data_IF_990136706762
#
_entry.id   IF_990136706762
#
_cell.length_a   1.000
_cell.length_b   1.000
_cell.length_c   1.000
_cell.angle_alpha   90.00
_cell.angle_beta   90.00
_cell.angle_gamma   90.00
#
_symmetry.space_group_name_H-M   'P 1'
#
loop_
_entity.id
_entity.type
_entity.pdbx_description
1 polymer ?
#
# COMPACT_ATOMS: atom_id res chain seq x y z
N UNK A 1 -66.72 -8.08 -49.00
CA UNK A 1 -65.48 -8.51 -50.14
C UNK A 1 -64.38 -8.06 -49.08
N UNK A 2 -64.06 -8.61 -48.17
CA UNK A 2 -62.58 -8.31 -47.50
C UNK A 2 -61.59 -9.57 -47.57
N UNK A 3 -60.53 -9.59 -48.23
CA UNK A 3 -59.35 -10.15 -48.68
C UNK A 3 -58.13 -9.79 -48.13
N UNK A 4 -57.08 -9.91 -47.86
CA UNK A 4 -56.51 -10.76 -47.18
C UNK A 4 -54.75 -10.03 -46.96
N UNK A 5 -55.18 -10.28 -45.43
CA UNK A 5 -53.45 -9.85 -44.72
C UNK A 5 -52.74 -10.84 -45.49
N UNK A 6 -51.67 -10.97 -45.96
CA UNK A 6 -50.35 -11.69 -45.95
C UNK A 6 -48.94 -11.02 -45.55
N UNK A 7 -48.38 -11.77 -44.66
CA UNK A 7 -47.06 -11.50 -43.87
C UNK A 7 -46.29 -11.88 -45.07
N UNK A 8 -44.95 -10.70 -44.93
CA UNK A 8 -43.73 -11.44 -46.03
C UNK A 8 -42.48 -10.67 -44.82
N UNK A 9 -42.36 -12.52 -44.48
CA UNK A 9 -40.77 -12.08 -43.64
C UNK A 9 -39.71 -11.68 -44.45
N UNK A 10 -39.50 -10.74 -44.02
CA UNK A 10 -37.73 -9.99 -44.98
C UNK A 10 -36.53 -9.70 -44.43
N UNK A 11 -35.78 -10.78 -44.46
CA UNK A 11 -34.71 -11.14 -43.94
C UNK A 11 -33.88 -9.93 -43.99
N UNK A 12 -33.35 -9.73 -42.41
CA UNK A 12 -32.63 -8.61 -42.18
C UNK A 12 -31.37 -9.41 -41.58
N UNK A 13 -30.68 -10.35 -42.38
CA UNK A 13 -29.43 -10.57 -42.40
C UNK A 13 -28.18 -9.79 -42.69
N UNK A 14 -27.07 -9.51 -42.40
CA UNK A 14 -25.84 -8.88 -41.70
C UNK A 14 -25.75 -8.05 -41.71
N UNK A 15 -25.20 -7.26 -40.25
CA UNK A 15 -24.49 -6.57 -39.85
C UNK A 15 -23.55 -7.28 -38.66
N UNK A 16 -23.63 -8.45 -38.51
CA UNK A 16 -22.33 -9.21 -37.47
C UNK A 16 -21.12 -8.02 -37.92
N UNK A 17 -21.19 -6.64 -37.14
CA UNK A 17 -20.19 -5.76 -37.20
C UNK A 17 -19.83 -6.49 -35.26
N UNK A 18 -18.07 -7.05 -35.36
CA UNK A 18 -17.65 -7.44 -34.60
C UNK A 18 -17.07 -6.32 -33.96
N UNK A 19 -18.40 -7.01 -32.31
CA UNK A 19 -17.95 -6.48 -31.46
C UNK A 19 -17.65 -7.84 -30.49
N UNK A 20 -16.55 -7.89 -30.63
CA UNK A 20 -15.03 -8.80 -29.70
C UNK A 20 -15.43 -7.93 -28.46
N UNK A 21 -15.52 -9.22 -27.51
CA UNK A 21 -15.96 -8.98 -26.18
C UNK A 21 -14.70 -8.24 -25.93
N UNK A 22 -14.81 -7.36 -25.15
CA UNK A 22 -13.68 -6.37 -24.64
C UNK A 22 -13.86 -7.09 -23.46
N UNK A 23 -12.49 -7.59 -22.92
CA UNK A 23 -11.99 -8.57 -21.81
C UNK A 23 -12.48 -8.35 -20.54
N UNK A 24 -12.68 -9.03 -19.58
CA UNK A 24 -13.14 -8.79 -18.15
C UNK A 24 -11.46 -8.43 -17.53
N UNK A 25 -12.16 -7.25 -16.71
CA UNK A 25 -11.40 -6.72 -15.95
C UNK A 25 -10.07 -7.51 -15.23
N UNK A 26 -10.51 -8.74 -14.62
CA UNK A 26 -9.17 -9.70 -14.50
C UNK A 26 -8.71 -10.13 -16.20
N UNK A 27 -8.66 -10.08 -16.66
CA UNK A 27 -7.81 -10.48 -17.62
C UNK A 27 -7.17 -8.92 -18.22
N UNK A 28 -7.37 -7.87 -17.82
CA UNK A 28 -6.90 -6.54 -18.20
C UNK A 28 -5.64 -6.37 -16.87
N UNK A 29 -5.85 -6.79 -16.02
CA UNK A 29 -4.91 -6.72 -14.79
C UNK A 29 -3.73 -7.51 -15.04
N UNK A 30 -4.06 -8.93 -15.70
CA UNK A 30 -2.88 -10.00 -16.09
C UNK A 30 -2.33 -9.19 -16.95
N UNK A 31 -2.42 -8.09 -17.78
CA UNK A 31 -1.63 -7.89 -19.05
C UNK A 31 -0.33 -7.07 -18.44
N UNK A 32 0.68 -6.99 -19.33
CA UNK A 32 1.84 -5.84 -18.88
C UNK A 32 1.19 -4.73 -18.67
N UNK A 33 2.32 -3.74 -17.80
CA UNK A 33 1.64 -2.20 -17.61
C UNK A 33 1.82 -1.73 -18.85
N UNK A 34 1.14 -0.57 -18.83
CA UNK A 34 1.18 0.82 -20.41
C UNK A 34 2.88 1.71 -20.08
N UNK A 35 3.45 1.79 -21.30
CA UNK A 35 3.56 2.42 -20.68
C UNK A 35 3.34 4.26 -21.37
N UNK A 36 2.86 4.92 -19.88
CA UNK A 36 2.70 6.44 -19.70
C UNK A 36 3.27 7.35 -20.61
N UNK A 37 2.93 8.53 -21.41
CA UNK A 37 3.95 9.80 -21.54
C UNK A 37 3.91 10.42 -20.62
N UNK A 38 3.23 10.49 -19.10
CA UNK A 38 3.21 11.57 -18.20
C UNK A 38 3.40 10.12 -17.16
N UNK A 39 3.87 9.32 -16.52
CA UNK A 39 4.11 8.62 -15.79
C UNK A 39 3.82 9.32 -14.08
N UNK A 40 4.87 10.40 -13.97
CA UNK A 40 4.06 10.76 -12.22
C UNK A 40 3.14 11.64 -12.44
N UNK A 41 1.90 11.53 -13.22
CA UNK A 41 0.69 12.34 -13.06
C UNK A 41 -0.34 11.23 -12.67
N UNK A 42 0.11 9.83 -12.84
CA UNK A 42 -0.35 8.90 -12.70
C UNK A 42 -1.23 8.69 -10.63
N UNK A 43 -1.84 7.98 -10.35
CA UNK A 43 -1.92 7.58 -9.58
C UNK A 43 -1.04 6.84 -8.60
N UNK A 44 -0.03 7.20 -7.50
CA UNK A 44 0.72 6.97 -7.01
C UNK A 44 0.16 6.18 -5.56
N UNK A 45 0.46 5.18 -4.82
CA UNK A 45 0.21 4.09 -3.79
C UNK A 45 0.69 4.06 -2.89
N UNK A 46 1.94 4.12 -3.01
CA UNK A 46 3.39 4.17 -2.21
C UNK A 46 4.44 4.19 -3.07
N UNK A 47 5.61 4.54 -1.89
CA UNK A 47 7.04 4.77 -1.92
C UNK A 47 7.98 4.30 -0.92
N UNK A 48 9.06 3.93 -1.74
CA UNK A 48 9.95 3.25 -0.81
C UNK A 48 11.39 3.63 -1.60
N UNK A 49 12.60 3.44 -1.10
CA UNK A 49 14.14 3.62 -1.34
C UNK A 49 14.60 2.11 -1.65
N UNK A 50 15.29 1.98 -2.87
CA UNK A 50 15.94 0.88 -3.18
C UNK A 50 17.67 1.37 -2.97
N UNK A 51 18.10 1.24 -2.09
CA UNK A 51 19.41 2.08 -1.61
C UNK A 51 19.35 3.65 -1.81
N UNK A 52 20.26 4.40 -2.75
CA UNK A 52 19.93 5.83 -3.25
C UNK A 52 18.27 5.94 -4.34
N UNK A 53 17.68 5.02 -4.85
CA UNK A 53 16.61 5.40 -5.69
C UNK A 53 15.58 5.06 -5.32
N UNK A 54 14.98 6.01 -5.58
CA UNK A 54 13.45 6.04 -4.91
C UNK A 54 12.91 5.19 -6.12
N UNK A 55 11.47 4.24 -5.94
CA UNK A 55 10.54 3.66 -6.33
C UNK A 55 9.31 3.64 -6.01
N UNK A 56 8.19 4.25 -6.27
CA UNK A 56 7.17 4.77 -6.43
C UNK A 56 6.29 3.88 -7.35
N UNK A 57 5.05 2.90 -6.73
CA UNK A 57 4.12 2.37 -7.37
C UNK A 57 2.58 2.57 -6.99
N UNK A 58 2.00 2.22 -7.94
CA UNK A 58 0.57 2.46 -8.09
C UNK A 58 -0.38 2.31 -9.10
N UNK A 59 -1.78 3.01 -9.61
CA UNK A 59 -2.73 2.71 -10.48
C UNK A 59 -1.59 1.69 -11.81
N UNK A 60 -2.31 0.48 -12.63
CA UNK A 60 -2.44 0.45 -13.94
C UNK A 60 -1.05 -0.07 -13.89
N UNK A 61 -0.41 -0.76 -12.57
CA UNK A 61 0.79 -1.25 -12.68
C UNK A 61 1.50 -0.74 -12.98
N UNK A 62 1.10 1.00 -12.71
CA UNK A 62 2.25 1.78 -13.01
C UNK A 62 3.81 1.53 -11.82
N UNK A 63 4.91 1.85 -12.08
CA UNK A 63 6.30 1.99 -11.48
C UNK A 63 7.15 2.59 -12.03
N UNK A 64 7.48 4.24 -11.16
CA UNK A 64 8.24 4.79 -11.58
C UNK A 64 9.72 5.03 -10.88
N UNK A 65 10.76 5.57 -11.37
CA UNK A 65 11.89 5.15 -10.66
C UNK A 65 12.37 6.43 -10.63
N UNK A 66 12.88 7.10 -9.20
CA UNK A 66 14.38 8.26 -9.45
C UNK A 66 14.96 7.93 -8.92
N UNK A 67 16.61 8.31 -9.65
CA UNK A 67 18.27 8.15 -9.23
C UNK A 67 18.45 9.15 -8.56
N UNK A 68 17.56 10.46 -8.73
CA UNK A 68 18.29 11.97 -8.11
C UNK A 68 17.28 12.45 -7.36
N UNK A 69 16.81 11.96 -6.31
CA UNK A 69 16.33 11.69 -4.92
C UNK A 69 15.15 12.83 -5.37
N UNK A 70 13.87 12.09 -6.20
CA UNK A 70 12.76 12.84 -7.13
C UNK A 70 12.90 14.33 -8.53
N UNK A 71 14.07 14.27 -8.31
CA UNK A 71 14.60 15.84 -9.44
C UNK A 71 13.74 14.94 -11.15
N UNK A 72 14.23 14.07 -11.19
CA UNK A 72 13.91 13.39 -12.55
C UNK A 72 13.63 11.93 -12.49
N UNK A 73 12.64 11.54 -13.15
CA UNK A 73 11.57 10.30 -12.95
C UNK A 73 11.73 9.95 -14.33
N UNK A 74 11.51 8.02 -14.46
CA UNK A 74 11.00 7.44 -15.58
C UNK A 74 10.32 6.38 -14.91
N UNK A 75 9.41 5.76 -15.82
CA UNK A 75 8.76 4.41 -15.64
C UNK A 75 9.68 2.90 -16.04
N UNK A 76 9.63 1.89 -14.74
CA UNK A 76 10.11 0.80 -15.32
C UNK A 76 9.99 0.22 -16.09
N UNK A 77 11.41 -0.36 -16.42
CA UNK A 77 11.05 -0.98 -18.84
C UNK A 77 10.23 -2.11 -18.51
N UNK A 78 9.63 -2.80 -17.54
CA UNK A 78 8.97 -4.02 -17.55
C UNK A 78 8.45 -4.22 -16.13
N UNK A 79 6.77 -3.90 -16.54
CA UNK A 79 5.87 -4.48 -15.02
C UNK A 79 5.46 -5.52 -15.61
N UNK A 80 5.10 -6.66 -15.57
CA UNK A 80 4.31 -8.08 -15.78
C UNK A 80 2.55 -8.05 -15.83
N UNK A 81 2.72 -6.96 -15.18
CA UNK A 81 0.68 -6.60 -14.91
C UNK A 81 0.46 -5.45 -14.70
N UNK A 82 -1.10 -5.23 -14.96
CA UNK A 82 -1.46 -3.41 -15.11
C UNK A 82 -2.34 -3.65 -13.85
N UNK A 83 -2.65 -4.68 -12.86
CA UNK A 83 -3.27 -4.63 -11.27
C UNK A 83 -2.57 -3.66 -11.03
N UNK A 84 -3.99 -2.67 -9.82
CA UNK A 84 -2.53 -1.67 -9.41
C UNK A 84 -2.34 -2.28 -7.88
N UNK A 85 -0.87 -1.91 -8.07
CA UNK A 85 -0.15 -1.72 -6.92
C UNK A 85 -0.23 -1.30 -5.82
N UNK A 86 -0.15 -1.96 -4.35
CA UNK A 86 -0.88 -1.27 -3.17
C UNK A 86 0.65 -0.63 -2.37
N UNK A 87 1.31 -0.98 -2.26
CA UNK A 87 2.91 -0.98 -1.77
C UNK A 87 4.02 -1.69 -2.56
N UNK A 88 4.93 -1.05 -1.81
CA UNK A 88 6.19 -1.90 -2.38
C UNK A 88 7.73 -1.58 -1.46
N UNK A 89 7.97 -2.43 -1.03
CA UNK A 89 9.08 -2.76 -0.34
C UNK A 89 10.09 -3.44 -0.65
N UNK A 90 11.89 -2.63 -0.13
CA UNK A 90 13.00 -3.02 -1.04
C UNK A 90 13.83 -3.48 0.30
N UNK A 91 14.11 -5.29 0.59
CA UNK A 91 15.23 -5.35 1.34
C UNK A 91 16.34 -5.17 1.24
N UNK A 92 17.33 -4.44 0.20
CA UNK A 92 18.49 -3.96 0.02
C UNK A 92 18.58 -3.29 -1.31
N UNK A 93 19.22 -3.00 -1.88
CA UNK A 93 19.19 -1.90 -3.34
C UNK A 93 19.03 -2.58 -4.43
N UNK A 94 19.08 -3.91 -4.71
CA UNK A 94 18.50 -4.74 -5.79
C UNK A 94 17.22 -5.33 -5.90
N UNK A 95 16.71 -5.94 -4.65
CA UNK A 95 15.98 -7.04 -4.65
C UNK A 95 14.34 -6.01 -3.45
N UNK A 96 13.25 -6.16 -4.25
CA UNK A 96 12.09 -5.45 -4.22
C UNK A 96 10.82 -6.15 -4.33
N UNK A 97 9.77 -5.83 -4.10
CA UNK A 97 8.57 -6.58 -4.13
C UNK A 97 7.53 -5.59 -4.03
N UNK A 98 6.54 -5.61 -4.77
CA UNK A 98 5.37 -5.02 -4.78
C UNK A 98 4.34 -5.49 -4.55
N UNK A 99 3.03 -5.01 -4.11
CA UNK A 99 2.09 -6.35 -3.91
C UNK A 99 0.30 -5.43 -4.35
N UNK A 100 -0.83 -5.65 -4.36
CA UNK A 100 -1.73 -4.91 -5.20
C UNK A 100 -3.05 -5.91 -5.31
N UNK A 101 -4.27 -5.63 -6.01
CA UNK A 101 -5.33 -6.04 -6.37
C UNK A 101 -4.76 -7.33 -7.05
N UNK A 102 -6.41 -8.13 -7.00
CA UNK A 102 -6.26 -9.66 -7.31
C UNK A 102 -5.06 -11.04 -6.75
N UNK A 103 -4.39 -10.08 -5.17
CA UNK A 103 -3.79 -10.63 -4.82
C UNK A 103 -2.19 -11.07 -5.06
N UNK A 104 -1.64 -9.87 -6.34
CA UNK A 104 -0.31 -9.81 -7.04
C UNK A 104 0.43 -9.59 -5.88
N UNK A 105 1.46 -10.44 -6.27
CA UNK A 105 2.81 -10.36 -5.90
C UNK A 105 4.01 -10.24 -7.01
N UNK A 106 5.26 -9.24 -7.25
CA UNK A 106 5.81 -8.94 -7.87
C UNK A 106 7.15 -9.07 -7.37
N UNK A 107 8.39 -9.29 -7.60
CA UNK A 107 9.54 -9.11 -7.63
C UNK A 107 10.40 -8.45 -8.44
N UNK A 108 11.33 -7.63 -7.91
CA UNK A 108 13.12 -7.33 -8.74
C UNK A 108 14.19 -7.66 -8.24
N UNK A 109 14.87 -8.08 -8.81
CA UNK A 109 16.44 -7.99 -8.62
C UNK A 109 17.32 -6.91 -9.25
N UNK A 110 16.68 -6.00 -9.39
CA UNK A 110 17.53 -5.15 -10.38
C UNK A 110 17.05 -3.61 -9.90
N UNK A 111 16.81 -3.80 -8.79
CA UNK A 111 16.32 -2.25 -8.03
C UNK A 111 14.88 -1.33 -8.92
N UNK A 112 14.23 -2.34 -9.46
CA UNK A 112 12.99 -1.69 -9.65
C UNK A 112 12.37 -1.85 -10.98
N UNK A 113 13.69 -1.91 -12.01
CA UNK A 113 13.45 -2.06 -13.75
C UNK A 113 12.51 -2.48 -14.59
N UNK A 114 12.88 -4.18 -13.74
CA UNK A 114 12.54 -5.30 -14.10
C UNK A 114 11.68 -6.05 -13.29
N UNK A 115 10.75 -6.14 -13.39
CA UNK A 115 9.76 -7.12 -12.36
C UNK A 115 9.31 -8.11 -12.74
N UNK A 116 9.03 -9.52 -11.88
CA UNK A 116 8.57 -10.92 -11.79
C UNK A 116 7.66 -11.20 -11.38
N UNK A 117 6.20 -11.53 -12.47
CA UNK A 117 5.40 -11.88 -11.00
C UNK A 117 5.51 -13.57 -10.23
N UNK A 118 5.39 -13.26 -9.19
CA UNK A 118 5.34 -14.42 -8.21
C UNK A 118 3.91 -15.21 -7.51
N UNK A 119 3.13 -14.10 -7.54
CA UNK A 119 1.72 -14.57 -7.54
C UNK A 119 0.32 -13.54 -8.56
N UNK A 120 0.01 -14.11 -8.76
CA UNK A 120 -1.43 -13.44 -9.19
C UNK A 120 -2.69 -14.43 -9.55
N UNK A 121 -3.76 -14.12 -8.86
CA UNK A 121 -4.72 -14.75 -8.67
C UNK A 121 -6.17 -14.14 -9.60
N UNK A 122 -6.38 -14.15 -10.97
CA UNK A 122 -7.44 -13.65 -11.64
C UNK A 122 -9.30 -14.18 -11.10
N UNK A 123 -8.98 -15.42 -10.16
CA UNK A 123 -10.10 -15.56 -9.63
C UNK A 123 -10.86 -15.44 -8.84
N UNK A 124 -10.78 -14.42 -8.05
CA UNK A 124 -10.88 -13.89 -6.97
C UNK A 124 -9.94 -12.48 -6.17
N UNK A 125 -10.99 -11.55 -6.64
CA UNK A 125 -10.05 -10.18 -6.10
C UNK A 125 -9.84 -10.31 -4.69
N UNK A 126 -8.45 -10.82 -3.98
CA UNK A 126 -8.17 -10.15 -2.76
C UNK A 126 -7.20 -9.60 -2.30
N UNK A 127 -7.23 -8.31 -2.57
CA UNK A 127 -5.92 -7.50 -2.49
C UNK A 127 -5.23 -7.73 -1.39
N UNK A 128 -4.00 -7.45 -1.57
CA UNK A 128 -3.04 -7.18 -0.39
C UNK A 128 -2.81 -5.82 -0.48
N UNK A 129 -2.26 -5.25 1.04
CA UNK A 129 -2.21 -3.78 1.19
C UNK A 129 -1.00 -3.20 1.52
N UNK A 130 -0.34 -4.00 1.90
CA UNK A 130 1.23 -3.69 2.55
C UNK A 130 2.22 -5.02 2.94
N UNK A 131 3.37 -5.04 1.74
CA UNK A 131 4.54 -5.76 1.71
C UNK A 131 5.93 -5.21 2.73
N UNK A 132 6.09 -6.48 3.94
CA UNK A 132 7.41 -6.42 4.21
C UNK A 132 8.60 -7.45 4.19
N UNK A 133 9.84 -6.61 4.17
CA UNK A 133 11.00 -7.72 3.89
C UNK A 133 11.85 -7.31 4.97
N UNK A 134 12.26 -8.40 5.95
CA UNK A 134 13.50 -8.01 6.71
C UNK A 134 14.68 -8.88 6.51
N UNK A 135 14.75 -9.17 5.46
CA UNK A 135 15.81 -9.94 4.43
C UNK A 135 15.46 -9.94 3.27
N UNK A 136 16.63 -10.39 2.12
CA UNK A 136 15.61 -10.74 0.78
C UNK A 136 15.24 -11.94 0.67
N UNK A 137 15.09 -13.11 1.80
CA UNK A 137 14.43 -14.33 1.89
C UNK A 137 13.17 -14.08 2.73
N UNK A 138 12.63 -13.46 3.93
CA UNK A 138 12.17 -13.42 4.63
C UNK A 138 11.40 -12.15 4.62
N UNK A 139 9.70 -12.41 4.20
CA UNK A 139 9.27 -11.82 3.84
C UNK A 139 7.67 -11.77 4.04
N UNK A 140 6.98 -11.25 4.00
CA UNK A 140 5.29 -10.64 4.39
C UNK A 140 4.55 -10.07 4.05
N UNK A 141 3.11 -10.65 3.51
CA UNK A 141 2.58 -10.10 2.80
C UNK A 141 1.13 -10.19 3.55
N UNK A 142 0.14 -8.99 3.49
CA UNK A 142 -0.95 -8.71 4.23
C UNK A 142 -2.17 -7.76 3.18
N UNK A 143 -3.28 -8.45 3.74
CA UNK A 143 -4.21 -7.68 2.98
C UNK A 143 -6.04 -7.82 3.48
N UNK A 144 -6.63 -7.98 2.47
CA UNK A 144 -8.17 -8.10 2.64
C UNK A 144 -8.64 -9.33 3.50
N UNK A 145 -9.66 -9.66 4.39
CA UNK A 145 -10.23 -10.83 5.18
C UNK A 145 -8.94 -11.16 6.25
N UNK A 146 -7.86 -10.50 6.72
CA UNK A 146 -7.22 -11.16 7.49
C UNK A 146 -5.71 -12.32 6.71
N UNK A 147 -6.14 -12.11 5.51
CA UNK A 147 -4.90 -12.53 4.36
C UNK A 147 -3.92 -12.28 4.79
N UNK A 148 -2.75 -13.34 4.98
CA UNK A 148 -1.35 -12.99 6.01
C UNK A 148 -0.49 -14.32 5.01
N UNK A 149 0.36 -13.39 4.12
CA UNK A 149 1.36 -14.49 3.45
C UNK A 149 2.81 -14.51 3.61
N UNK A 150 3.36 -15.56 4.32
CA UNK A 150 4.86 -15.40 4.27
C UNK A 150 5.52 -16.07 3.09
N UNK A 151 6.81 -15.72 3.55
CA UNK A 151 7.92 -16.38 2.66
C UNK A 151 9.20 -16.54 3.34
N UNK A 152 10.18 -17.18 3.02
CA UNK A 152 11.42 -17.84 3.91
C UNK A 152 12.37 -17.69 2.37
N UNK A 153 12.24 -17.72 0.99
CA UNK A 153 12.73 -18.16 0.28
C UNK A 153 12.65 -17.00 -0.99
N UNK A 154 12.53 -15.52 -0.76
CA UNK A 154 12.74 -14.35 -1.42
C UNK A 154 11.08 -14.16 -2.32
N UNK A 155 10.03 -15.09 -1.66
CA UNK A 155 8.62 -14.99 -2.68
C UNK A 155 8.77 -16.32 -3.36
N UNK A 156 9.71 -17.19 -3.57
CA UNK A 156 9.85 -18.11 -4.60
C UNK A 156 8.20 -18.79 -4.25
N UNK A 157 8.66 -18.79 -2.97
CA UNK A 157 7.24 -19.77 -2.40
C UNK A 157 6.24 -18.54 -1.60
N UNK A 158 4.94 -18.76 -1.17
CA UNK A 158 4.24 -18.05 -0.58
C UNK A 158 3.12 -18.78 0.79
N UNK A 159 3.56 -19.04 1.84
CA UNK A 159 2.52 -19.81 2.35
C UNK A 159 1.73 -18.91 3.77
N UNK A 160 0.83 -19.04 3.58
CA UNK A 160 -0.80 -18.60 4.47
C UNK A 160 -0.52 -19.18 5.64
N UNK A 161 -0.52 -17.66 6.54
CA UNK A 161 -0.34 -17.94 8.11
C UNK A 161 -1.68 -17.47 8.66
N UNK A 162 -1.59 -18.53 9.34
CA UNK A 162 -2.93 -18.86 10.31
C UNK A 162 -2.73 -18.16 11.54
N UNK A 163 -3.76 -16.75 11.04
CA UNK A 163 -3.83 -16.14 12.48
C UNK A 163 -4.52 -16.84 13.66
N UNK A 164 -4.31 -16.41 15.36
CA UNK A 164 -5.30 -16.84 16.28
C UNK A 164 -6.71 -16.02 16.34
N UNK A 165 -7.66 -16.65 16.96
CA UNK A 165 -8.81 -15.77 17.29
C UNK A 165 -8.85 -14.22 18.07
N UNK A 166 -8.94 -13.26 17.60
CA UNK A 166 -9.40 -12.06 17.94
C UNK A 166 -9.77 -12.29 19.69
N UNK A 167 -9.56 -11.65 20.85
CA UNK A 167 -9.69 -11.44 21.95
C UNK A 167 -11.63 -11.21 21.84
N UNK A 168 -12.13 -11.45 22.51
CA UNK A 168 -14.09 -11.29 22.64
C UNK A 168 -14.89 -12.43 21.61
N UNK A 169 -13.73 -13.17 20.94
CA UNK A 169 -14.53 -14.36 19.67
C UNK A 169 -14.84 -13.89 18.64
N UNK A 170 -14.53 -14.82 17.72
CA UNK A 170 -15.01 -14.25 15.77
C UNK A 170 -14.51 -15.28 15.12
N UNK A 171 -13.94 -15.18 13.95
CA UNK A 171 -13.19 -15.43 12.87
C UNK A 171 -11.76 -14.06 13.10
N UNK A 172 -10.86 -14.81 12.69
CA UNK A 172 -10.08 -13.60 12.03
C UNK A 172 -10.28 -12.92 10.78
N UNK A 173 -11.13 -12.31 10.66
CA UNK A 173 -11.66 -11.72 9.32
C UNK A 173 -11.59 -10.05 8.98
N UNK A 174 -10.63 -9.51 10.01
CA UNK A 174 -10.45 -7.94 10.09
C UNK A 174 -9.62 -7.86 8.32
N UNK A 175 -9.29 -6.55 7.84
CA UNK A 175 -8.53 -5.96 7.36
C UNK A 175 -7.14 -6.25 7.93
N UNK A 176 -6.12 -6.49 7.26
CA UNK A 176 -4.67 -5.83 7.78
C UNK A 176 -4.09 -4.97 6.53
N UNK A 177 -3.74 -4.00 6.92
CA UNK A 177 -3.56 -2.48 6.52
C UNK A 177 -1.93 -2.45 6.11
N UNK A 178 -1.09 -2.51 7.31
CA UNK A 178 -0.07 -1.76 6.75
C UNK A 178 1.02 -2.55 8.20
N UNK A 179 2.24 -3.02 7.31
CA UNK A 179 2.90 -3.91 7.88
C UNK A 179 4.70 -3.51 8.15
N UNK A 180 4.86 -3.54 9.42
CA UNK A 180 6.18 -2.65 9.80
C UNK A 180 6.96 -3.33 10.90
N UNK A 181 8.81 -3.18 11.23
CA UNK A 181 9.48 -3.66 11.45
C UNK A 181 9.47 -2.38 12.63
N UNK A 182 10.46 -3.19 14.12
CA UNK A 182 11.16 -2.41 14.82
C UNK A 182 12.86 -2.77 14.77
N UNK A 183 13.32 -1.77 15.44
CA UNK A 183 14.68 -2.33 15.68
C UNK A 183 15.21 -3.32 16.39
N UNK A 184 14.14 -3.96 17.40
CA UNK A 184 14.62 -5.10 18.33
C UNK A 184 13.86 -6.07 17.38
N UNK A 185 13.14 -6.11 16.14
CA UNK A 185 13.16 -7.32 14.94
C UNK A 185 11.48 -7.62 15.48
N UNK A 186 10.49 -6.86 16.71
CA UNK A 186 9.26 -7.24 16.73
C UNK A 186 8.83 -6.64 15.15
N UNK A 187 7.76 -7.19 14.83
CA UNK A 187 6.65 -6.71 13.13
C UNK A 187 5.13 -6.51 14.27
N UNK A 188 4.97 -5.69 13.52
CA UNK A 188 3.70 -4.81 13.66
C UNK A 188 2.87 -4.81 12.89
N UNK A 189 1.32 -4.86 12.66
CA UNK A 189 0.76 -4.85 11.63
C UNK A 189 -0.22 -3.91 11.81
N UNK A 190 -0.89 -2.87 11.42
CA UNK A 190 -2.49 -1.95 11.48
C UNK A 190 -3.32 -2.50 10.84
N UNK A 191 -4.70 -2.72 11.62
CA UNK A 191 -6.15 -3.25 11.20
C UNK A 191 -7.18 -2.53 11.84
N UNK A 192 -8.30 -3.05 10.78
CA UNK A 192 -9.60 -2.45 11.74
C UNK A 192 -9.80 -2.37 12.97
N UNK A 193 -10.92 -1.45 13.50
CA UNK A 193 -11.29 -1.26 15.02
C UNK A 193 -9.65 -1.24 15.90
N UNK A 194 -9.26 -0.13 15.86
CA UNK A 194 -8.00 0.11 16.86
C UNK A 194 -7.29 -0.70 17.05
N UNK A 195 -6.82 -2.10 16.17
CA UNK A 195 -6.14 -3.25 16.49
C UNK A 195 -4.74 -3.38 16.01
N UNK A 196 -3.81 -3.55 16.13
CA UNK A 196 -2.26 -3.80 16.06
C UNK A 196 -2.50 -5.45 16.61
N UNK A 197 -1.60 -5.98 15.60
CA UNK A 197 -1.18 -7.59 15.43
C UNK A 197 0.77 -7.27 15.96
N UNK A 198 0.91 -8.33 16.87
CA UNK A 198 2.21 -7.96 17.14
C UNK A 198 2.93 -9.46 17.39
N UNK A 199 4.25 -9.35 16.50
CA UNK A 199 5.11 -10.42 16.67
C UNK A 199 6.64 -10.46 16.98
N UNK A 200 7.05 -11.47 17.52
CA UNK A 200 8.36 -11.34 18.24
C UNK A 200 9.43 -12.21 17.91
N UNK A 201 9.08 -13.20 16.86
CA UNK A 201 9.72 -14.25 16.37
C UNK A 201 9.44 -14.54 14.97
N UNK A 202 9.95 -12.91 14.05
CA UNK A 202 9.94 -13.03 12.70
C UNK A 202 8.68 -13.12 11.97
N UNK A 203 7.72 -13.62 12.72
CA UNK A 203 5.87 -13.49 11.86
C UNK A 203 5.36 -15.00 12.16
N UNK A 204 6.16 -15.92 12.86
CA UNK A 204 6.12 -17.17 13.28
C UNK A 204 4.51 -17.16 14.10
N UNK A 205 4.41 -16.46 14.98
CA UNK A 205 3.35 -16.18 16.08
C UNK A 205 2.87 -14.62 16.41
N UNK A 206 1.40 -14.27 16.43
CA UNK A 206 0.65 -12.76 16.36
C UNK A 206 0.01 -13.27 17.68
N UNK A 207 0.01 -11.72 18.20
CA UNK A 207 -0.97 -11.07 19.23
C UNK A 207 -1.67 -10.36 18.89
N UNK A 208 -2.62 -9.98 19.14
CA UNK A 208 -3.61 -8.70 19.02
C UNK A 208 -3.66 -7.89 20.36
N UNK A 209 -3.16 -6.27 20.30
CA UNK A 209 -3.30 -5.55 20.81
C UNK A 209 -4.24 -4.44 20.56
N UNK A 210 -4.54 -3.97 21.29
CA UNK A 210 -6.16 -2.57 21.24
C UNK A 210 -5.41 -1.57 21.78
N UNK A 211 -5.29 -0.65 21.21
CA UNK A 211 -5.21 1.11 21.39
C UNK A 211 -5.92 1.71 22.17
N UNK A 212 -7.53 1.18 22.58
CA UNK A 212 -8.37 1.49 23.04
C UNK A 212 -9.20 2.26 21.92
N UNK A 213 -8.74 3.05 20.40
CA UNK A 213 -9.27 3.13 19.98
C UNK A 213 -10.73 2.19 19.12
N UNK A 214 -11.62 2.68 18.25
CA UNK A 214 -12.12 2.17 17.25
C UNK A 214 -12.36 2.43 16.08
N UNK A 215 -11.35 3.19 15.61
CA UNK A 215 -11.39 3.26 14.19
C UNK A 215 -10.60 2.75 13.33
N UNK A 216 -10.45 2.68 12.13
CA UNK A 216 -9.33 1.47 11.37
C UNK A 216 -7.58 2.34 11.11
N UNK A 217 -7.23 1.57 11.82
CA UNK A 217 -5.82 1.94 11.94
C UNK A 217 -5.24 1.59 10.25
N UNK A 218 -4.43 2.75 9.23
CA UNK A 218 -3.92 2.24 8.27
C UNK A 218 -2.71 2.36 8.04
N UNK A 219 -1.98 3.19 9.28
CA UNK A 219 -0.58 3.18 8.62
C UNK A 219 0.07 3.10 9.80
N UNK A 220 1.70 2.51 10.47
CA UNK A 220 2.00 2.82 11.81
C UNK A 220 3.99 2.59 11.51
N UNK A 221 4.42 3.05 12.31
CA UNK A 221 5.69 3.44 12.36
C UNK A 221 6.27 3.09 13.50
N UNK A 222 7.76 2.03 13.72
CA UNK A 222 8.64 2.23 14.48
C UNK A 222 9.25 3.43 14.70
N UNK A 223 9.72 4.60 15.25
CA UNK A 223 10.25 5.52 15.71
C UNK A 223 11.85 5.59 16.17
N UNK A 224 12.56 6.08 16.41
CA UNK A 224 14.13 5.74 16.42
C UNK A 224 14.43 5.52 18.18
N UNK A 225 13.66 5.99 18.88
CA UNK A 225 13.48 6.22 19.97
C UNK A 225 12.85 4.82 20.74
N UNK A 226 12.40 3.94 20.10
CA UNK A 226 11.82 3.05 19.98
C UNK A 226 10.05 3.29 20.34
N UNK A 227 9.07 4.13 19.89
CA UNK A 227 8.08 4.59 20.26
C UNK A 227 7.98 3.95 18.94
N UNK A 228 6.38 3.22 19.22
CA UNK A 228 5.25 2.96 17.93
C UNK A 228 4.56 3.65 18.02
N UNK A 229 4.14 4.11 16.53
CA UNK A 229 2.63 5.04 16.18
C UNK A 229 2.25 4.59 15.59
N UNK A 230 0.96 4.72 15.71
CA UNK A 230 0.10 4.20 14.39
C UNK A 230 -1.23 5.07 14.38
N UNK A 231 -2.15 5.31 13.08
CA UNK A 231 -3.43 6.51 12.63
C UNK A 231 -3.43 5.57 12.00
N UNK A 232 -4.47 6.99 11.42
CA UNK A 232 -5.35 5.81 10.38
C UNK A 232 -6.77 6.86 9.84
N UNK A 233 -7.80 6.08 10.22
CA UNK A 233 -9.40 7.30 9.59
C UNK A 233 -9.48 8.20 11.09
N UNK A 234 -10.21 9.19 10.18
CA UNK A 234 -10.77 10.52 11.00
C UNK A 234 -9.14 11.02 11.92
N UNK A 235 -8.26 11.04 11.49
CA UNK A 235 -7.38 11.62 12.27
C UNK A 235 -7.07 10.56 13.56
N UNK A 236 -7.33 9.71 13.49
CA UNK A 236 -7.15 8.92 14.75
C UNK A 236 -5.13 8.59 14.69
N UNK A 237 -4.90 8.81 15.76
CA UNK A 237 -3.51 8.70 16.33
C UNK A 237 -2.98 8.02 17.14
N UNK A 238 -2.43 7.12 17.70
CA UNK A 238 -2.13 6.25 18.92
C UNK A 238 -0.33 5.85 19.20
N UNK A 239 -0.16 6.35 20.20
CA UNK A 239 1.48 6.09 20.13
C UNK A 239 1.68 5.55 21.48
N UNK A 240 2.75 3.87 21.75
CA UNK A 240 3.22 2.92 22.68
C UNK A 240 4.82 3.30 22.73
N UNK A 241 5.31 3.25 23.97
CA UNK A 241 6.59 3.45 24.05
C UNK A 241 6.90 2.14 24.70
N UNK A 242 6.40 1.13 24.96
CA UNK A 242 6.56 -0.53 25.43
C UNK A 242 6.62 -1.50 24.12
N UNK A 243 7.00 -0.97 23.36
CA UNK A 243 6.28 -1.98 22.54
C UNK A 243 5.19 -2.56 21.74
N UNK A 244 3.71 -1.24 22.47
CA UNK A 244 3.06 -1.81 22.26
C UNK A 244 1.91 -2.79 22.77
N UNK A 245 2.04 -2.59 23.78
CA UNK A 245 1.50 -3.27 25.08
C UNK A 245 1.10 -1.95 25.54
N UNK A 246 1.25 -0.94 25.86
CA UNK A 246 0.39 0.27 26.27
C UNK A 246 0.30 1.02 25.50
N UNK A 247 -0.79 1.72 25.45
CA UNK A 247 -1.46 2.52 24.08
C UNK A 247 -1.83 4.00 25.02
N UNK A 248 -1.42 5.30 24.04
CA UNK A 248 -1.80 6.75 24.58
C UNK A 248 -2.55 7.35 23.24
N UNK A 249 -3.68 7.97 23.58
CA UNK A 249 -4.04 8.58 22.51
C UNK A 249 -3.22 9.82 21.92
N UNK A 250 -2.93 10.31 20.89
CA UNK A 250 -2.38 12.00 20.32
C UNK A 250 -3.20 12.38 20.08
N UNK A 251 -3.17 13.48 20.54
CA UNK A 251 -4.07 15.01 19.62
C UNK A 251 -3.46 15.33 18.39
N UNK A 252 -4.06 14.51 17.25
CA UNK A 252 -3.45 14.68 16.26
C UNK A 252 -3.94 16.19 14.88
N UNK A 253 -4.86 17.14 16.35
CA UNK A 253 -5.43 18.18 15.61
C UNK A 253 -5.83 18.48 14.23
N UNK A 254 -6.86 17.23 14.13
CA UNK A 254 -6.84 17.35 12.59
C UNK A 254 -8.44 15.80 12.75
N UNK A 255 -8.93 16.03 11.77
CA UNK A 255 -10.29 14.99 11.53
C UNK A 255 -10.44 14.24 10.13
N UNK A 256 -8.89 14.94 9.33
CA UNK A 256 -8.89 14.34 7.67
C UNK A 256 -7.85 13.32 8.59
N UNK A 257 -7.96 11.89 7.30
CA UNK A 257 -7.60 10.22 7.99
C UNK A 257 -6.25 10.65 7.57
N UNK A 258 -5.58 9.69 8.34
CA UNK A 258 -3.94 9.62 7.91
C UNK A 258 -3.62 8.72 7.10
N UNK A 259 -3.12 8.92 6.16
CA UNK A 259 -2.73 7.61 4.80
C UNK A 259 -1.20 6.70 5.47
N UNK A 260 -0.64 8.02 5.64
CA UNK A 260 0.55 7.19 6.26
C UNK A 260 1.48 7.92 7.05
N UNK A 261 2.47 7.36 7.20
CA UNK A 261 3.35 7.82 8.69
C UNK A 261 4.50 7.38 8.51
N UNK A 262 5.49 8.39 8.39
CA UNK A 262 7.20 7.49 8.60
C UNK A 262 7.97 8.56 9.31
N UNK A 263 9.11 8.37 9.71
CA UNK A 263 10.26 8.05 10.71
C UNK A 263 11.00 9.59 9.87
N UNK A 264 11.06 10.78 10.37
CA UNK A 264 11.69 11.65 9.66
C UNK A 264 13.53 12.15 10.70
N UNK A 265 14.21 11.28 10.73
CA UNK A 265 15.07 11.35 11.47
C UNK A 265 14.89 10.83 12.94
N UNK A 266 14.29 11.56 13.78
CA UNK A 266 13.71 11.60 15.12
C UNK A 266 12.35 12.01 15.62
N UNK A 267 12.12 12.87 14.33
CA UNK A 267 10.32 13.12 14.37
C UNK A 267 9.40 12.54 13.24
N UNK A 268 8.23 12.56 13.33
CA UNK A 268 7.40 11.87 12.66
C UNK A 268 6.91 12.67 11.46
N UNK A 269 6.54 12.50 10.56
CA UNK A 269 5.74 13.03 9.32
C UNK A 269 4.68 12.06 9.27
N UNK A 270 3.13 12.95 9.01
CA UNK A 270 2.10 11.90 8.41
C UNK A 270 1.65 12.77 7.11
N UNK A 271 0.91 12.27 6.28
CA UNK A 271 0.22 12.66 5.57
C UNK A 271 -1.02 11.74 5.23
N UNK A 272 -1.79 12.93 4.58
CA UNK A 272 -3.64 12.25 4.36
C UNK A 272 -4.27 12.66 3.63
N UNK A 273 -6.00 12.63 3.73
CA UNK A 273 -6.70 12.94 2.96
C UNK A 273 -6.89 14.91 2.89
N UNK A 274 -7.58 15.56 1.89
CA UNK A 274 -7.44 16.47 1.71
C UNK A 274 -6.42 17.33 1.51
N UNK A 275 -4.82 17.19 1.38
CA UNK A 275 -3.31 17.94 1.52
C UNK A 275 -3.52 18.00 2.77
N UNK A 276 -4.01 17.15 3.88
CA UNK A 276 -3.04 17.13 5.38
C UNK A 276 -1.73 16.86 5.16
N UNK A 277 -0.76 17.59 6.05
CA UNK A 277 0.19 16.96 6.10
C UNK A 277 1.00 17.42 7.84
N UNK A 278 1.24 16.30 8.56
CA UNK A 278 1.48 16.28 10.01
C UNK A 278 2.39 16.14 10.44
N UNK A 279 3.27 16.76 11.41
CA UNK A 279 4.54 17.32 11.64
C UNK A 279 4.78 17.28 12.92
N UNK A 280 5.42 16.48 13.64
CA UNK A 280 6.19 16.09 15.04
C UNK A 280 7.40 15.68 15.00
N UNK A 281 8.47 17.28 15.41
CA UNK A 281 9.41 17.20 15.30
C UNK A 281 10.18 16.82 16.73
N UNK A 282 11.70 16.10 16.79
CA UNK A 282 11.97 15.63 17.68
C UNK A 282 11.71 15.97 19.32
N UNK A 283 10.96 15.36 20.20
CA UNK A 283 11.18 15.53 21.59
C UNK A 283 9.79 16.71 21.60
N UNK A 284 9.35 17.20 20.69
CA UNK A 284 8.24 17.99 20.90
C UNK A 284 7.18 17.01 21.28
N UNK A 285 5.80 17.85 21.86
CA UNK A 285 4.97 17.35 22.81
C UNK A 285 3.54 17.07 21.66
N UNK A 286 3.65 17.85 21.17
CA UNK A 286 2.18 18.30 20.05
C UNK A 286 2.66 18.25 18.45
N UNK A 287 1.92 17.83 17.80
CA UNK A 287 1.90 17.76 16.24
C UNK A 287 1.48 19.24 15.98
N UNK A 288 1.83 18.83 14.76
CA UNK A 288 1.79 20.63 13.71
C UNK A 288 1.13 20.09 12.75
N UNK A 289 -0.12 20.35 12.36
CA UNK A 289 -1.09 20.16 11.20
C UNK A 289 -0.89 21.29 10.50
N UNK A 290 -0.41 21.11 8.63
CA UNK A 290 -0.75 21.72 7.68
C UNK A 290 -1.74 21.32 7.07
N UNK A 291 -2.62 22.21 5.97
CA UNK A 291 -3.39 21.67 5.04
C UNK A 291 -3.06 22.01 3.30
N UNK A 292 -2.57 21.53 2.89
CA UNK A 292 -2.09 21.44 1.23
C UNK A 292 -3.00 22.68 0.90
N UNK A 293 -2.74 23.07 -0.33
CA UNK A 293 -3.77 24.63 -0.70
C UNK A 293 -4.36 23.81 -2.08
N UNK A 294 -3.40 22.94 -2.79
CA UNK A 294 -4.14 22.31 -3.37
C UNK A 294 -5.18 21.23 -2.73
N UNK A 295 -5.22 20.74 -1.66
CA UNK A 295 -5.87 19.20 -0.85
C UNK A 295 -5.86 18.20 -1.60
N UNK A 296 -4.13 18.05 -2.23
CA UNK A 296 -4.40 16.84 -3.03
C UNK A 296 -4.64 15.52 -1.92
N UNK A 297 -4.95 14.53 -1.96
CA UNK A 297 -4.77 13.26 -1.73
C UNK A 297 -3.89 12.74 -1.37
N UNK A 298 -3.47 12.68 -0.41
CA UNK A 298 -1.51 12.74 -0.56
C UNK A 298 -1.69 10.41 0.20
N UNK A 299 -1.27 9.95 -0.20
CA UNK A 299 -0.86 8.42 -0.03
C UNK A 299 0.32 8.01 0.13
N UNK A 300 1.18 8.61 0.09
CA UNK A 300 2.58 8.00 0.94
C UNK A 300 3.64 9.56 1.09
N UNK A 301 4.45 9.02 2.06
CA UNK A 301 5.28 10.81 2.10
C UNK A 301 6.88 9.74 2.13
N UNK A 302 8.14 10.20 1.62
CA UNK A 302 9.23 9.92 1.63
C UNK A 302 10.56 10.74 1.97
N UNK A 303 10.29 10.20 3.21
CA UNK A 303 11.37 11.24 3.83
C UNK A 303 13.00 11.34 2.65
N UNK A 304 13.24 12.94 2.12
CA UNK A 304 14.42 13.15 1.11
C UNK A 304 15.50 13.12 2.08
N UNK A 305 16.93 13.07 1.39
CA UNK A 305 17.77 13.94 2.03
C UNK A 305 17.91 15.32 1.85
N UNK A 306 17.14 15.86 1.33
CA UNK A 306 17.28 17.32 1.60
C UNK A 306 16.64 17.98 3.20
N UNK A 307 15.63 16.97 3.50
CA UNK A 307 14.85 17.15 4.76
C UNK A 307 13.39 17.83 4.68
N UNK A 308 13.01 18.19 3.08
CA UNK A 308 11.61 18.42 3.00
C UNK A 308 11.13 17.10 2.19
N UNK A 309 10.29 16.35 2.78
CA UNK A 309 9.40 14.72 2.02
C UNK A 309 9.13 14.79 0.71
N UNK A 310 9.19 14.09 -0.21
CA UNK A 310 8.45 13.96 -1.31
C UNK A 310 7.32 13.35 -0.89
N UNK A 311 6.31 13.87 -1.81
CA UNK A 311 4.77 13.68 -1.41
C UNK A 311 4.40 12.87 -2.67
N UNK A 312 3.61 12.02 -2.38
CA UNK A 312 3.13 10.79 -3.57
C UNK A 312 1.42 10.96 -3.04
N UNK A 313 0.41 11.30 -4.36
CA UNK A 313 -0.82 11.32 -4.36
C UNK A 313 -1.72 10.72 -5.08
N UNK A 314 -3.10 10.17 -5.33
CA UNK A 314 -4.18 10.19 -6.88
C UNK A 314 -3.64 10.46 -7.87
N UNK A 315 -2.85 12.11 -7.48
CA UNK A 315 -2.37 12.88 -8.92
C UNK A 315 -0.86 12.62 -9.13
N UNK A 316 -0.17 11.41 -8.78
CA UNK A 316 0.76 11.62 -8.77
C UNK A 316 2.27 11.96 -7.95
N UNK A 317 3.08 12.51 -8.54
CA UNK A 317 4.63 12.88 -8.01
C UNK A 317 3.89 14.71 -7.23
N UNK A 318 3.70 14.60 -6.21
CA UNK A 318 3.74 16.52 -5.76
C UNK A 318 5.43 17.35 -5.72
N UNK A 319 4.99 17.82 -6.56
CA UNK A 319 6.53 18.78 -6.03
C UNK A 319 6.21 19.81 -4.82
N UNK A 320 7.21 20.22 -4.22
CA UNK A 320 7.58 21.47 -3.36
C UNK A 320 6.95 22.33 -3.80
N UNK A 321 6.02 23.13 -3.52
CA UNK A 321 5.76 24.21 -3.77
C UNK A 321 5.34 25.36 -3.01
#
# INVERSE_FOLDING_TARGET
>A
MIKTLVACIGLCAAAAAFAQSRGTVAEWAAKPAHAWPAPTHMMLTDATRAGSRVVAVGDHGIVVLSDDDGKTWRQARRVPVAATLSAVAFADAQHGWAVGQWGTILATDDGGETWTTQRLDTSVDQPLFSVLFTSPQDGLAVGLWSLMLQTHDGGKTWAKVTLPKPPGGGKADRNLYHAFGDRKGALYISAEQGTVLKSTDGGANWRYLQTGGKGSLWTGVAMADGRVVVGGLLGSLYQSSDGGETWTAVDSRTRSSITDLVAAGDGLIGVGLDGLVLKQPAGAATVEVEQRPDRATLTAALPARGGTPMLFSQDGVLTSR
#
